data_IF_216569368861
#
_entry.id   IF_216569368861
#
_cell.length_a   1.000
_cell.length_b   1.000
_cell.length_c   1.000
_cell.angle_alpha   90.00
_cell.angle_beta   90.00
_cell.angle_gamma   90.00
#
_symmetry.space_group_name_H-M   'P 1'
#
loop_
_entity.id
_entity.type
_entity.pdbx_description
1 polymer ?
#
# COMPACT_ATOMS: atom_id res chain seq x y z
N UNK A 1 28.24 10.05 -27.61
CA UNK A 1 27.72 11.02 -26.16
C UNK A 1 28.55 10.38 -24.97
N UNK A 2 27.99 11.20 -23.84
CA UNK A 2 28.73 10.59 -22.91
C UNK A 2 27.56 9.22 -21.96
N UNK A 3 28.81 8.31 -21.58
CA UNK A 3 28.23 7.57 -20.92
C UNK A 3 28.52 7.38 -19.41
N UNK A 4 27.52 6.99 -18.87
CA UNK A 4 27.25 7.28 -17.08
C UNK A 4 26.43 5.92 -16.52
N UNK A 5 27.36 5.57 -16.03
CA UNK A 5 26.98 4.07 -14.84
C UNK A 5 26.18 4.21 -14.02
N UNK A 6 25.73 3.28 -13.78
CA UNK A 6 24.63 2.80 -12.31
C UNK A 6 24.83 1.69 -11.83
N UNK A 7 24.29 2.12 -10.42
CA UNK A 7 24.02 0.46 -9.89
C UNK A 7 23.07 0.57 -8.94
N UNK A 8 22.18 -0.56 -9.43
CA UNK A 8 21.35 -0.55 -8.63
C UNK A 8 20.62 -1.90 -7.67
N UNK A 9 20.01 -1.83 -6.75
CA UNK A 9 19.77 -2.95 -5.77
C UNK A 9 19.05 -4.07 -6.96
N UNK A 10 19.37 -5.53 -6.14
CA UNK A 10 18.93 -6.60 -7.15
C UNK A 10 19.22 -7.94 -6.17
N UNK A 11 17.98 -8.74 -5.73
CA UNK A 11 18.71 -9.49 -4.30
C UNK A 11 19.01 -8.76 -2.89
N UNK A 12 20.00 -9.73 -3.03
CA UNK A 12 20.66 -9.48 -1.95
C UNK A 12 22.20 -8.66 -2.56
N UNK A 13 22.32 -8.42 -3.68
CA UNK A 13 23.27 -7.92 -4.46
C UNK A 13 23.00 -6.48 -5.34
N UNK A 14 23.52 -6.05 -6.10
CA UNK A 14 23.50 -5.38 -7.24
C UNK A 14 23.59 -5.86 -8.36
N UNK A 15 23.31 -5.00 -9.41
CA UNK A 15 23.83 -5.02 -10.87
C UNK A 15 24.06 -3.13 -11.14
N UNK A 16 25.31 -3.48 -12.13
CA UNK A 16 25.58 -2.00 -12.79
C UNK A 16 25.49 -2.67 -14.01
N UNK A 17 24.59 -1.17 -14.68
CA UNK A 17 24.74 -1.03 -16.12
C UNK A 17 25.13 0.66 -16.56
N UNK A 18 25.53 0.78 -17.79
CA UNK A 18 25.75 2.24 -18.67
C UNK A 18 24.98 2.35 -19.28
N UNK A 19 24.28 3.45 -19.51
CA UNK A 19 23.59 4.06 -20.44
C UNK A 19 24.22 5.54 -20.88
N UNK A 20 23.43 6.19 -22.01
CA UNK A 20 24.21 7.64 -22.40
C UNK A 20 23.28 8.25 -21.88
N UNK A 21 24.00 9.80 -20.76
CA UNK A 21 23.25 10.11 -20.27
C UNK A 21 22.61 11.00 -20.62
N UNK A 22 22.53 12.02 -22.07
CA UNK A 22 21.81 12.75 -22.13
C UNK A 22 20.26 11.84 -22.81
N UNK A 23 19.97 10.97 -23.01
CA UNK A 23 19.23 9.95 -22.82
C UNK A 23 18.02 10.02 -21.59
N UNK A 24 18.82 9.81 -20.62
CA UNK A 24 18.08 10.01 -19.34
C UNK A 24 17.43 11.62 -18.84
N UNK A 25 15.88 11.13 -18.93
CA UNK A 25 15.10 12.20 -18.63
C UNK A 25 14.96 12.60 -17.22
N UNK A 26 15.63 11.56 -16.18
CA UNK A 26 15.39 11.87 -14.72
C UNK A 26 15.77 10.47 -13.83
N UNK A 27 16.44 10.69 -13.14
CA UNK A 27 16.56 9.37 -12.13
C UNK A 27 15.79 9.81 -10.74
N UNK A 28 14.69 8.98 -10.58
CA UNK A 28 13.55 8.90 -9.76
C UNK A 28 13.66 8.69 -8.54
N UNK A 29 13.70 9.09 -7.47
CA UNK A 29 14.34 9.42 -6.04
C UNK A 29 13.24 9.75 -4.92
N UNK A 30 13.52 9.16 -4.00
CA UNK A 30 12.59 9.85 -2.82
C UNK A 30 13.28 10.87 -2.41
N UNK A 31 12.55 11.98 -2.19
CA UNK A 31 13.03 13.11 -1.42
C UNK A 31 13.18 12.70 0.54
N UNK A 32 14.75 13.13 0.65
CA UNK A 32 15.08 12.86 2.25
C UNK A 32 14.46 14.38 2.94
N UNK A 33 13.86 13.67 4.05
CA UNK A 33 13.28 13.96 5.39
C UNK A 33 13.96 14.03 6.46
N UNK A 34 14.54 14.84 7.03
CA UNK A 34 14.94 14.44 8.32
C UNK A 34 14.24 13.40 9.26
N UNK A 35 14.33 12.30 10.02
CA UNK A 35 13.32 11.66 11.09
C UNK A 35 13.17 12.57 12.06
N UNK A 36 11.91 11.83 12.52
CA UNK A 36 11.86 12.53 13.88
C UNK A 36 12.71 11.96 14.72
N UNK A 37 12.95 12.83 16.25
CA UNK A 37 13.71 12.32 16.97
C UNK A 37 13.11 12.38 17.90
N UNK A 38 11.76 13.08 18.42
CA UNK A 38 11.05 12.77 20.02
C UNK A 38 9.94 12.11 19.37
N UNK A 39 9.44 11.27 19.55
CA UNK A 39 8.52 10.33 19.16
C UNK A 39 6.97 10.49 19.93
N UNK A 40 7.77 10.73 21.17
CA UNK A 40 6.72 10.55 22.32
C UNK A 40 5.70 12.10 21.98
N UNK A 41 7.02 13.10 22.25
CA UNK A 41 6.48 14.44 21.73
C UNK A 41 5.86 14.87 20.25
N UNK A 42 5.87 14.04 19.31
CA UNK A 42 5.40 14.14 18.24
C UNK A 42 3.47 13.24 18.43
N UNK A 43 3.60 12.38 19.14
CA UNK A 43 2.32 11.85 19.38
C UNK A 43 1.49 12.53 20.18
N UNK A 44 2.21 13.02 21.10
CA UNK A 44 1.45 14.52 21.96
C UNK A 44 0.75 15.55 21.26
N UNK A 45 1.72 16.15 20.27
CA UNK A 45 1.22 17.15 19.70
C UNK A 45 0.20 17.29 18.61
N UNK A 46 0.83 15.52 17.83
CA UNK A 46 -0.74 15.56 17.08
C UNK A 46 -2.12 15.20 17.76
N UNK A 47 -2.22 15.43 18.77
CA UNK A 47 -3.32 14.27 19.29
C UNK A 47 -4.31 15.54 19.94
N UNK A 48 -3.50 16.41 20.22
CA UNK A 48 -3.95 17.45 21.25
C UNK A 48 -4.03 18.71 19.87
N UNK A 49 -3.61 18.70 18.86
CA UNK A 49 -3.59 20.03 17.91
C UNK A 49 -3.85 18.83 16.63
N UNK A 50 -4.99 18.22 16.37
CA UNK A 50 -5.72 17.47 15.75
C UNK A 50 -6.06 18.10 14.54
N UNK A 51 -6.41 18.06 13.44
CA UNK A 51 -6.52 18.14 11.98
C UNK A 51 -8.64 17.92 11.54
N UNK A 52 -8.71 19.27 11.78
CA UNK A 52 -10.39 19.04 11.95
C UNK A 52 -11.49 18.68 12.49
N UNK A 53 -10.94 18.20 13.93
CA UNK A 53 -11.96 18.23 15.20
C UNK A 53 -11.15 18.69 16.35
N UNK A 54 -12.22 18.53 17.79
CA UNK A 54 -11.40 19.25 18.62
C UNK A 54 -10.39 18.15 18.90
N UNK A 55 -9.60 18.28 20.19
CA UNK A 55 -8.30 17.86 20.93
C UNK A 55 -8.67 16.27 21.70
N UNK A 56 -7.86 15.46 21.38
CA UNK A 56 -8.25 14.59 22.49
C UNK A 56 -8.99 14.53 23.68
N UNK A 57 -8.28 15.47 24.56
CA UNK A 57 -8.92 16.28 25.80
C UNK A 57 -10.82 16.79 25.99
N UNK A 58 -10.63 16.95 24.85
CA UNK A 58 -11.86 17.73 24.31
C UNK A 58 -13.59 16.90 24.11
N UNK A 59 -12.74 15.44 23.70
CA UNK A 59 -13.42 14.48 22.97
C UNK A 59 -13.56 13.42 23.87
N UNK A 60 -12.60 13.14 24.75
CA UNK A 60 -12.36 11.37 25.60
C UNK A 60 -12.98 11.85 27.04
N UNK A 61 -13.97 11.60 27.37
CA UNK A 61 -13.92 11.57 29.35
C UNK A 61 -13.78 10.05 29.67
N UNK A 62 -13.78 10.62 31.02
CA UNK A 62 -13.42 9.73 32.45
C UNK A 62 -14.42 8.54 31.91
N UNK A 63 -14.28 7.42 32.25
CA UNK A 63 -15.01 6.43 32.01
C UNK A 63 -15.53 6.09 30.38
N UNK A 64 -14.78 6.59 29.27
CA UNK A 64 -15.58 6.27 28.01
C UNK A 64 -14.76 4.96 27.95
N UNK A 65 -15.15 4.26 27.07
CA UNK A 65 -14.39 3.04 26.07
C UNK A 65 -14.21 3.34 25.15
N UNK A 66 -12.45 2.93 24.73
CA UNK A 66 -12.13 3.18 23.21
C UNK A 66 -11.19 1.76 23.10
N UNK A 67 -11.77 1.93 21.30
CA UNK A 67 -10.81 0.72 20.75
C UNK A 67 -9.94 1.32 19.40
N UNK A 68 -8.82 0.58 20.01
CA UNK A 68 -7.69 1.00 18.99
C UNK A 68 -7.79 0.21 17.64
N UNK A 69 -7.89 0.49 16.35
CA UNK A 69 -7.21 -0.50 15.30
C UNK A 69 -5.79 -0.18 14.52
N UNK A 70 -4.77 -1.25 15.14
CA UNK A 70 -4.30 -1.61 14.59
C UNK A 70 -3.21 -2.59 13.71
N UNK A 71 -2.28 -2.00 12.59
CA UNK A 71 -1.92 -2.76 11.55
C UNK A 71 -0.93 -4.53 11.64
N UNK A 72 -1.41 -4.84 10.91
CA UNK A 72 -1.03 -6.51 10.89
C UNK A 72 0.49 -6.10 10.69
N UNK A 73 1.50 -6.95 10.60
CA UNK A 73 3.21 -7.63 10.58
C UNK A 73 3.31 -7.21 9.23
N UNK A 74 2.51 -6.76 7.78
CA UNK A 74 2.80 -7.14 6.91
C UNK A 74 2.78 -5.52 6.28
N UNK A 75 2.11 -4.52 7.08
CA UNK A 75 2.30 -3.53 7.53
C UNK A 75 3.10 -2.49 8.70
N UNK A 76 4.40 -2.15 7.95
CA UNK A 76 5.29 -1.87 8.68
C UNK A 76 4.89 -0.42 9.79
N UNK A 77 4.12 -0.51 10.73
CA UNK A 77 3.56 1.00 11.68
C UNK A 77 4.32 1.42 12.57
N UNK A 78 5.73 0.35 13.25
CA UNK A 78 6.41 0.90 14.52
C UNK A 78 5.43 0.70 15.35
N UNK A 79 4.19 0.49 15.52
CA UNK A 79 2.92 0.57 16.41
C UNK A 79 3.79 0.62 17.93
N UNK A 80 4.47 -0.30 18.27
CA UNK A 80 5.40 -0.30 19.72
C UNK A 80 5.88 0.50 20.14
N UNK A 81 5.88 1.81 19.33
CA UNK A 81 6.74 3.23 19.44
C UNK A 81 5.49 4.25 20.02
N UNK A 82 4.57 3.88 19.51
CA UNK A 82 3.66 5.39 19.92
C UNK A 82 2.75 4.36 20.64
N UNK A 83 1.99 3.59 20.38
CA UNK A 83 0.67 2.99 21.46
C UNK A 83 1.04 2.91 22.63
N UNK A 84 1.99 2.70 23.16
CA UNK A 84 2.11 2.93 25.31
C UNK A 84 1.82 4.77 25.12
N UNK A 85 2.01 5.42 24.40
CA UNK A 85 2.12 6.86 24.51
C UNK A 85 0.46 6.99 23.99
N UNK A 86 -0.30 6.92 23.10
CA UNK A 86 -1.86 6.81 23.10
C UNK A 86 -2.34 6.61 24.30
N UNK A 87 -2.07 5.48 24.74
CA UNK A 87 -3.11 4.61 25.77
C UNK A 87 -2.68 5.32 27.21
N UNK A 88 -1.31 5.95 27.67
CA UNK A 88 -0.78 6.46 28.93
C UNK A 88 -1.83 7.77 28.76
N UNK A 89 -2.07 8.41 27.37
CA UNK A 89 -2.98 9.44 27.63
C UNK A 89 -4.39 8.94 27.39
N UNK A 90 -5.12 8.33 26.91
CA UNK A 90 -6.32 7.88 27.24
C UNK A 90 -6.20 7.66 28.83
N UNK A 91 -5.27 7.07 29.81
CA UNK A 91 -5.43 6.92 31.25
C UNK A 91 -5.40 8.47 32.04
N UNK A 92 -4.36 9.41 31.32
CA UNK A 92 -4.30 10.52 32.10
C UNK A 92 -5.89 11.51 31.79
N UNK A 93 -6.98 10.93 30.58
CA UNK A 93 -7.95 11.19 30.66
C UNK A 93 -8.58 10.26 31.27
N UNK A 94 -8.93 9.56 31.80
CA UNK A 94 -9.58 8.93 32.92
C UNK A 94 -10.01 7.38 32.60
N UNK A 95 -9.66 7.11 31.38
CA UNK A 95 -10.05 5.93 31.03
C UNK A 95 -9.17 4.82 30.99
N UNK A 96 -10.03 3.97 31.61
CA UNK A 96 -9.21 2.59 32.44
C UNK A 96 -8.73 1.41 31.17
N UNK A 97 -7.65 0.59 31.70
CA UNK A 97 -6.78 -0.13 30.69
C UNK A 97 -8.44 -1.04 30.52
N UNK A 98 -9.35 -1.43 31.46
CA UNK A 98 -10.35 -2.32 31.40
C UNK A 98 -11.48 -1.89 30.30
N UNK A 99 -11.58 -0.60 30.02
CA UNK A 99 -12.06 0.13 29.29
C UNK A 99 -11.75 0.13 27.92
N UNK A 100 -10.64 -0.55 27.47
CA UNK A 100 -9.29 -0.46 26.12
C UNK A 100 -9.24 -1.42 25.31
N UNK A 101 -9.60 -1.96 24.36
CA UNK A 101 -8.78 -2.94 23.38
C UNK A 101 -8.28 -2.18 22.30
N UNK A 102 -7.39 -2.72 21.75
CA UNK A 102 -7.12 -3.75 20.33
C UNK A 102 -7.51 -4.24 19.59
N UNK A 103 -8.02 -4.04 18.11
CA UNK A 103 -8.38 -4.91 17.38
C UNK A 103 -7.22 -4.78 16.10
N UNK A 104 -6.69 -6.16 15.35
CA UNK A 104 -5.85 -5.80 14.58
C UNK A 104 -6.68 -5.88 13.33
N UNK A 105 -6.39 -4.80 12.11
CA UNK A 105 -6.70 -5.04 11.03
C UNK A 105 -6.41 -5.61 9.98
N UNK A 106 -6.53 -7.22 9.82
CA UNK A 106 -5.87 -8.17 9.18
C UNK A 106 -6.73 -7.85 7.68
N UNK A 107 -7.74 -7.55 7.21
CA UNK A 107 -8.01 -7.30 6.29
C UNK A 107 -8.62 -8.94 5.48
N UNK A 108 -7.52 -9.39 4.43
CA UNK A 108 -7.38 -11.00 4.25
C UNK A 108 -6.36 -11.62 4.58
N UNK A 109 -5.53 -11.25 5.36
CA UNK A 109 -4.57 -11.70 5.63
C UNK A 109 -4.82 -12.94 7.06
N UNK A 110 -3.92 -13.72 7.28
CA UNK A 110 -4.45 -15.32 8.33
C UNK A 110 -4.09 -14.13 9.76
N UNK A 111 -4.62 -14.74 10.87
CA UNK A 111 -4.48 -14.67 11.81
C UNK A 111 -3.21 -14.19 12.57
N UNK A 112 -2.80 -13.08 13.51
CA UNK A 112 -1.77 -13.04 14.35
C UNK A 112 -1.71 -14.14 15.37
N UNK A 113 -0.49 -14.73 15.73
CA UNK A 113 -0.29 -14.90 17.06
C UNK A 113 -0.08 -13.87 18.03
N UNK A 114 -0.03 -14.89 18.91
CA UNK A 114 -0.25 -13.79 20.31
C UNK A 114 1.11 -12.93 20.18
N UNK A 115 2.26 -13.65 19.91
CA UNK A 115 3.48 -12.93 20.08
C UNK A 115 3.54 -12.28 19.17
N UNK A 116 3.28 -12.39 17.67
CA UNK A 116 3.11 -11.14 16.59
C UNK A 116 2.24 -10.29 16.87
N UNK A 117 1.35 -10.41 17.85
CA UNK A 117 0.26 -8.95 18.11
C UNK A 117 1.14 -8.40 19.69
N UNK A 118 2.09 -8.96 20.30
CA UNK A 118 2.82 -8.44 21.16
C UNK A 118 3.87 -7.54 20.54
N UNK A 119 4.38 -8.34 19.47
CA UNK A 119 5.76 -7.64 18.76
C UNK A 119 5.44 -6.08 18.05
N UNK A 120 3.71 -6.24 17.42
CA UNK A 120 3.21 -5.23 17.00
C UNK A 120 2.79 -4.42 17.83
N UNK A 121 2.35 -3.99 18.71
CA UNK A 121 2.24 -3.10 19.87
C UNK A 121 2.98 -2.77 21.30
N UNK A 122 4.31 -3.56 21.46
CA UNK A 122 4.89 -3.79 22.85
C UNK A 122 4.17 -4.09 23.77
N UNK A 123 5.33 -5.16 24.64
CA UNK A 123 4.98 -6.03 25.61
C UNK A 123 3.99 -4.88 26.93
N UNK A 124 4.20 -3.60 27.01
CA UNK A 124 3.86 -2.56 27.87
C UNK A 124 2.36 -2.50 27.65
N UNK A 125 1.95 -2.58 26.47
CA UNK A 125 0.23 -2.60 25.94
C UNK A 125 -0.48 -3.66 25.97
N UNK A 126 0.58 -4.68 25.40
CA UNK A 126 -0.10 -6.31 25.42
C UNK A 126 -0.49 -6.32 26.73
N UNK A 127 0.35 -6.65 28.03
CA UNK A 127 0.04 -6.90 29.14
C UNK A 127 -1.33 -5.96 29.97
N UNK A 128 -1.63 -5.08 29.01
CA UNK A 128 -2.57 -3.84 29.60
C UNK A 128 -3.51 -4.11 29.35
N UNK A 129 -4.29 -4.65 27.38
CA UNK A 129 -4.87 -4.17 26.67
C UNK A 129 -5.24 -5.75 26.11
N UNK A 130 -6.91 -6.17 25.96
CA UNK A 130 -7.54 -7.26 25.42
C UNK A 130 -7.24 -6.71 23.81
N UNK A 131 -6.71 -7.81 23.28
CA UNK A 131 -6.44 -7.75 21.48
C UNK A 131 -7.11 -9.27 20.96
N UNK A 132 -7.49 -8.78 19.73
CA UNK A 132 -8.77 -9.08 18.49
C UNK A 132 -7.91 -9.15 17.55
N UNK A 133 -8.18 -10.41 16.83
CA UNK A 133 -7.76 -10.49 15.12
C UNK A 133 -8.95 -10.43 14.73
N UNK A 134 -9.20 -9.34 13.78
CA UNK A 134 -10.41 -9.11 12.70
C UNK A 134 -10.24 -10.15 11.97
N UNK A 135 -10.36 -11.87 12.08
CA UNK A 135 -10.77 -12.51 11.21
C UNK A 135 -11.71 -12.50 9.81
N UNK A 136 -11.47 -12.23 8.91
CA UNK A 136 -12.57 -11.83 7.49
C UNK A 136 -13.54 -13.18 7.64
N UNK A 137 -13.03 -14.05 7.57
CA UNK A 137 -13.93 -15.67 7.10
C UNK A 137 -14.92 -15.46 8.67
N UNK A 138 -14.93 -15.15 9.46
CA UNK A 138 -15.31 -15.53 10.48
C UNK A 138 -17.03 -14.69 10.78
N UNK A 139 -17.83 -14.63 10.35
CA UNK A 139 -19.32 -14.12 9.81
C UNK A 139 -19.92 -13.83 11.41
N UNK A 140 -19.60 -14.54 12.43
CA UNK A 140 -19.89 -14.68 13.46
C UNK A 140 -19.87 -13.28 14.12
N UNK A 141 -18.08 -12.66 13.97
CA UNK A 141 -17.83 -11.47 14.51
C UNK A 141 -17.90 -10.30 13.71
N UNK A 142 -18.95 -10.39 12.98
CA UNK A 142 -19.05 -8.93 12.55
C UNK A 142 -20.75 -8.87 12.27
N UNK A 143 -21.40 -7.42 12.39
CA UNK A 143 -22.67 -6.42 12.26
C UNK A 143 -22.60 -5.98 11.29
N UNK A 144 -23.89 -5.89 10.59
CA UNK A 144 -24.43 -5.17 9.43
C UNK A 144 -24.42 -3.95 9.54
N UNK A 145 -24.19 -2.88 8.90
CA UNK A 145 -24.08 -1.33 9.08
C UNK A 145 -24.86 -0.36 7.45
N UNK A 146 -25.27 -1.04 6.67
CA UNK A 146 -25.80 -1.55 5.30
C UNK A 146 -25.25 -1.27 4.22
N UNK A 147 -25.41 -1.13 3.22
CA UNK A 147 -24.70 -1.51 1.47
C UNK A 147 -25.09 0.11 1.09
N UNK A 148 -23.29 0.24 0.78
CA UNK A 148 -23.28 1.26 0.10
C UNK A 148 -23.80 1.41 -1.40
N UNK A 149 -23.72 3.04 -1.90
CA UNK A 149 -24.33 2.88 -3.23
C UNK A 149 -23.83 2.37 -4.54
N UNK A 150 -22.90 1.78 -4.43
CA UNK A 150 -22.23 0.54 -5.13
C UNK A 150 -22.44 -1.08 -4.74
N UNK A 151 -23.60 -1.25 -3.71
CA UNK A 151 -23.32 -2.48 -3.41
C UNK A 151 -22.73 -3.46 -2.69
N UNK A 152 -22.37 -2.61 -2.33
CA UNK A 152 -20.82 -3.25 -1.18
C UNK A 152 -21.47 -3.76 0.34
N UNK A 153 -21.87 -4.27 0.72
CA UNK A 153 -22.62 -5.32 2.10
C UNK A 153 -21.34 -4.70 3.48
N UNK A 154 -21.88 -3.20 3.61
CA UNK A 154 -20.93 -3.15 5.05
C UNK A 154 -20.82 -3.64 6.59
N UNK A 155 -19.92 -4.99 6.88
CA UNK A 155 -19.95 -5.73 7.69
C UNK A 155 -18.40 -5.58 8.49
N UNK A 156 -19.04 -5.23 9.67
CA UNK A 156 -17.88 -4.28 10.83
C UNK A 156 -17.51 -5.14 11.71
N UNK A 157 -16.37 -5.41 12.38
CA UNK A 157 -16.00 -6.45 13.33
C UNK A 157 -16.84 -6.13 14.54
N UNK A 158 -17.74 -6.59 15.39
CA UNK A 158 -18.25 -6.06 16.66
C UNK A 158 -17.64 -5.90 17.47
N UNK A 159 -16.03 -6.36 17.85
CA UNK A 159 -15.74 -5.34 19.15
C UNK A 159 -15.28 -3.67 19.12
N UNK A 160 -15.31 -3.34 17.52
CA UNK A 160 -15.27 -1.85 17.24
C UNK A 160 -16.88 -1.06 17.46
N UNK A 161 -18.18 -2.13 17.80
CA UNK A 161 -18.94 -1.38 17.52
C UNK A 161 -19.76 -0.93 18.45
N UNK A 162 -19.82 -1.43 19.85
CA UNK A 162 -19.92 -1.33 21.21
C UNK A 162 -18.91 0.18 22.03
N UNK A 163 -18.36 0.47 21.46
CA UNK A 163 -17.22 1.37 22.08
C UNK A 163 -17.60 3.26 21.64
N UNK A 164 -17.69 3.87 22.79
CA UNK A 164 -17.64 5.19 22.79
C UNK A 164 -16.81 5.78 21.54
N UNK A 165 -15.38 6.03 21.73
CA UNK A 165 -14.16 5.93 20.62
C UNK A 165 -13.60 4.77 19.63
N UNK A 166 -13.11 5.26 18.58
CA UNK A 166 -12.29 3.95 17.35
C UNK A 166 -11.24 5.09 16.99
N UNK A 167 -10.29 4.75 17.36
CA UNK A 167 -8.90 5.07 17.32
C UNK A 167 -8.39 4.44 16.07
N UNK A 168 -8.27 4.88 14.85
CA UNK A 168 -7.61 4.72 13.45
C UNK A 168 -6.30 4.43 13.34
N UNK A 169 -5.34 3.53 14.06
CA UNK A 169 -3.88 4.00 14.12
C UNK A 169 -3.29 3.13 12.74
N UNK A 170 -2.16 3.29 12.45
CA UNK A 170 -1.00 2.99 11.26
C UNK A 170 -0.53 3.86 10.51
N UNK A 171 -0.15 3.73 9.23
CA UNK A 171 0.60 4.50 8.47
C UNK A 171 -0.09 4.70 6.97
N UNK A 172 0.76 5.83 6.39
CA UNK A 172 -0.17 6.09 4.76
C UNK A 172 1.01 5.78 4.06
N UNK A 173 0.26 5.25 2.99
CA UNK A 173 1.54 4.76 2.23
C UNK A 173 0.19 5.13 0.59
N UNK A 174 1.43 5.45 -0.23
CA UNK A 174 0.18 4.87 -2.30
C UNK A 174 -0.05 3.64 -1.97
N UNK A 175 -1.58 3.60 -2.83
CA UNK A 175 -1.55 2.22 -2.75
C UNK A 175 -2.17 2.24 -4.10
N UNK A 176 -1.97 0.88 -5.26
CA UNK A 176 -1.87 1.08 -6.45
C UNK A 176 -3.25 0.76 -6.87
N UNK A 177 -4.50 0.40 -5.97
CA UNK A 177 -6.03 0.75 -6.72
C UNK A 177 -6.67 1.37 -5.71
N UNK A 178 -6.36 1.97 -4.73
CA UNK A 178 -7.33 2.40 -3.58
C UNK A 178 -6.67 3.82 -3.01
N UNK A 179 -5.95 4.37 -4.12
CA UNK A 179 -5.08 5.70 -3.86
C UNK A 179 -4.04 5.48 -2.67
N UNK A 180 -4.73 5.56 -1.55
CA UNK A 180 -3.46 5.79 -0.30
C UNK A 180 -4.10 4.57 0.51
N UNK A 181 -3.27 4.31 1.36
CA UNK A 181 -3.28 3.31 3.07
C UNK A 181 -3.87 4.16 3.58
N UNK A 182 -4.23 3.15 4.84
CA UNK A 182 -4.34 3.89 6.33
C UNK A 182 -5.67 4.58 6.84
N UNK A 183 -5.66 5.40 7.27
CA UNK A 183 -7.45 6.09 7.81
C UNK A 183 -8.45 5.29 7.59
N UNK A 184 -9.49 5.31 6.45
CA UNK A 184 -10.58 3.81 6.39
C UNK A 184 -10.04 3.50 6.14
N UNK A 185 -8.99 2.74 5.22
CA UNK A 185 -8.56 1.24 5.68
C UNK A 185 -8.40 0.48 6.70
N UNK A 186 -7.93 1.23 7.76
CA UNK A 186 -8.63 0.37 9.13
C UNK A 186 -9.51 -0.60 9.40
N UNK A 187 -10.70 0.07 8.77
CA UNK A 187 -12.24 -0.40 8.95
C UNK A 187 -12.43 -1.05 7.47
N UNK A 188 -12.47 -0.26 6.45
CA UNK A 188 -12.50 -1.35 5.51
C UNK A 188 -11.63 -1.16 4.40
N UNK A 189 -10.61 -1.89 3.99
CA UNK A 189 -10.92 -3.35 4.69
C UNK A 189 -10.47 -3.86 5.50
N UNK A 190 -9.67 -3.25 6.65
CA UNK A 190 -9.15 -3.85 7.54
C UNK A 190 -9.69 -4.78 8.90
N UNK A 191 -10.61 -4.25 9.13
CA UNK A 191 -11.91 -4.79 10.16
C UNK A 191 -13.21 -5.28 9.41
N UNK A 192 -13.31 -5.53 7.96
CA UNK A 192 -14.19 -6.00 7.60
C UNK A 192 -14.48 -7.21 6.97
N UNK A 193 -15.68 -7.88 7.02
CA UNK A 193 -15.73 -9.30 6.88
C UNK A 193 -15.48 -9.20 5.54
N UNK A 194 -15.39 -10.77 4.97
CA UNK A 194 -14.68 -11.11 3.46
C UNK A 194 -15.87 -10.57 2.56
N UNK A 195 -17.18 -10.69 2.99
CA UNK A 195 -18.11 -10.02 1.67
C UNK A 195 -17.72 -8.78 0.95
N UNK A 196 -17.66 -8.00 2.07
CA UNK A 196 -17.33 -6.63 2.11
C UNK A 196 -16.21 -6.24 1.34
N UNK A 197 -15.39 -7.07 1.86
CA UNK A 197 -13.88 -7.06 0.92
C UNK A 197 -13.92 -7.30 -0.29
N UNK A 198 -14.48 -8.48 -0.61
CA UNK A 198 -14.33 -8.96 -1.35
C UNK A 198 -15.30 -7.66 -2.88
N UNK A 199 -16.03 -7.74 -2.30
CA UNK A 199 -17.22 -6.65 -3.65
C UNK A 199 -16.30 -5.10 -3.72
N UNK A 200 -15.80 -4.51 -2.22
CA UNK A 200 -15.25 -3.26 -2.80
C UNK A 200 -13.85 -3.94 -3.55
N UNK A 201 -12.73 -4.92 -3.24
CA UNK A 201 -12.16 -4.94 -3.94
C UNK A 201 -12.33 -5.17 -5.43
N UNK A 202 -13.50 -5.46 -5.77
CA UNK A 202 -13.72 -6.00 -7.17
C UNK A 202 -13.78 -4.45 -8.15
N UNK A 203 -14.28 -3.75 -7.66
CA UNK A 203 -13.62 -2.20 -8.11
C UNK A 203 -12.13 -1.85 -8.52
N UNK A 204 -11.26 -2.49 -7.96
CA UNK A 204 -10.33 -2.46 -8.95
C UNK A 204 -10.30 -2.33 -10.07
N UNK A 205 -11.12 -3.27 -11.10
CA UNK A 205 -11.30 -3.91 -12.14
C UNK A 205 -11.26 -2.43 -13.20
N UNK A 206 -11.94 -1.22 -12.30
CA UNK A 206 -12.00 0.08 -12.96
C UNK A 206 -10.90 0.87 -13.40
N UNK A 207 -10.56 1.25 -14.38
CA UNK A 207 -9.56 2.16 -14.62
C UNK A 207 -8.97 3.29 -13.69
N UNK A 208 -10.20 3.80 -12.66
CA UNK A 208 -10.05 5.05 -12.13
C UNK A 208 -9.16 4.81 -11.13
N UNK A 209 -9.16 3.27 -10.38
CA UNK A 209 -8.44 2.65 -9.43
C UNK A 209 -7.28 2.57 -9.83
N UNK A 210 -6.60 3.75 -9.29
CA UNK A 210 -4.95 3.85 -9.55
C UNK A 210 -4.44 4.45 -8.22
N UNK A 211 -3.14 4.12 -8.52
CA UNK A 211 -2.65 5.13 -7.47
C UNK A 211 -2.14 6.58 -7.58
N UNK A 212 -3.06 6.86 -5.93
CA UNK A 212 -2.65 8.10 -5.57
C UNK A 212 -3.99 8.96 -5.90
N UNK A 213 -4.67 8.12 -6.70
CA UNK A 213 -6.38 8.71 -6.90
C UNK A 213 -6.92 8.68 -6.02
N UNK A 214 -7.84 10.07 -5.51
CA UNK A 214 -9.11 9.58 -4.39
C UNK A 214 -10.00 9.96 -5.35
N UNK A 215 -10.48 11.14 -5.88
CA UNK A 215 -11.63 11.74 -6.60
C UNK A 215 -12.28 10.45 -7.69
N UNK A 216 -13.19 10.29 -7.88
CA UNK A 216 -13.63 9.33 -8.97
C UNK A 216 -13.22 8.24 -8.94
N UNK A 217 -12.04 7.71 -7.61
CA UNK A 217 -12.03 6.35 -7.58
C UNK A 217 -12.57 5.30 -6.96
N UNK A 218 -13.57 4.66 -7.91
CA UNK A 218 -14.44 4.26 -7.56
C UNK A 218 -14.26 3.02 -5.94
N UNK A 219 -13.36 2.55 -5.62
CA UNK A 219 -12.62 1.90 -4.64
C UNK A 219 -12.39 2.24 -3.64
N UNK A 220 -11.80 3.60 -3.34
CA UNK A 220 -11.83 4.87 -2.42
C UNK A 220 -12.98 4.96 -2.01
N UNK A 221 -13.75 5.48 -2.91
CA UNK A 221 -15.06 6.26 -2.75
C UNK A 221 -16.45 5.21 -1.76
N UNK A 222 -16.53 4.03 -2.26
CA UNK A 222 -16.87 3.18 -1.62
C UNK A 222 -16.84 2.66 -0.29
N UNK A 223 -15.00 2.57 -0.16
CA UNK A 223 -14.40 2.82 1.35
C UNK A 223 -14.92 3.84 2.08
N UNK A 224 -15.03 4.90 1.86
CA UNK A 224 -15.43 6.33 1.94
C UNK A 224 -17.02 6.05 2.63
N UNK A 225 -17.62 5.91 1.51
CA UNK A 225 -19.15 5.11 1.87
C UNK A 225 -20.01 4.39 3.42
N UNK A 226 -18.76 3.07 2.51
CA UNK A 226 -18.84 2.45 4.12
C UNK A 226 -18.59 2.52 5.69
N UNK A 227 -17.52 3.29 5.69
CA UNK A 227 -16.96 3.93 6.50
C UNK A 227 -18.00 5.08 7.61
N UNK A 228 -18.10 5.52 6.54
CA UNK A 228 -19.40 6.68 6.84
C UNK A 228 -20.52 6.08 7.27
N UNK A 229 -21.69 5.10 6.59
CA UNK A 229 -22.23 4.05 7.40
C UNK A 229 -21.93 3.89 8.76
N UNK A 230 -20.84 2.97 8.58
CA UNK A 230 -20.42 2.77 10.53
C UNK A 230 -20.28 3.83 11.40
N UNK A 231 -19.79 5.13 10.99
CA UNK A 231 -19.61 6.05 11.19
C UNK A 231 -20.62 6.95 12.30
N UNK A 232 -21.81 6.47 11.66
CA UNK A 232 -23.59 6.80 12.36
C UNK A 232 -23.29 7.08 13.55
N UNK A 233 -23.17 7.98 14.43
CA UNK A 233 -23.61 7.99 15.90
C UNK A 233 -21.98 7.29 16.77
N UNK A 234 -20.67 7.21 16.13
CA UNK A 234 -20.06 7.01 17.10
C UNK A 234 -18.68 8.09 16.16
N UNK A 235 -17.65 7.89 17.08
CA UNK A 235 -16.56 8.91 17.28
C UNK A 235 -15.19 8.25 16.85
N UNK A 236 -14.71 8.87 15.53
CA UNK A 236 -13.59 8.43 14.30
C UNK A 236 -12.60 8.97 14.86
N UNK A 237 -11.69 8.48 15.25
CA UNK A 237 -10.43 9.63 15.53
C UNK A 237 -8.95 8.62 14.94
N UNK A 238 -8.69 9.69 13.61
CA UNK A 238 -7.10 8.86 13.27
C UNK A 238 -6.28 9.20 13.64
N UNK A 239 -5.08 8.50 14.29
CA UNK A 239 -3.57 8.82 14.39
C UNK A 239 -2.73 7.81 13.19
N UNK A 240 -2.26 8.56 12.21
CA UNK A 240 -1.55 8.04 11.25
C UNK A 240 -0.20 8.72 11.33
N UNK A 241 1.31 7.82 11.01
CA UNK A 241 2.43 8.00 10.75
C UNK A 241 2.96 7.94 9.26
N UNK A 242 3.96 8.86 8.94
CA UNK A 242 4.37 8.26 7.96
C UNK A 242 6.04 7.93 8.08
N UNK A 243 6.33 7.15 7.38
CA UNK A 243 7.75 6.87 7.64
C UNK A 243 8.20 6.75 6.26
N UNK A 244 10.37 6.92 6.96
CA UNK A 244 10.47 7.05 5.35
C UNK A 244 11.02 5.40 5.09
N UNK A 245 12.00 5.27 4.03
CA UNK A 245 12.41 3.77 3.35
C UNK A 245 13.24 3.22 4.94
N UNK A 246 13.93 3.88 5.82
CA UNK A 246 14.21 2.85 6.90
C UNK A 246 13.47 2.62 7.63
N UNK A 247 12.17 3.04 7.90
CA UNK A 247 11.23 2.75 8.89
C UNK A 247 11.39 3.63 10.08
N UNK A 248 12.16 4.63 9.61
CA UNK A 248 11.96 5.85 10.65
C UNK A 248 10.69 6.74 10.67
N UNK A 249 10.06 7.26 11.72
CA UNK A 249 9.24 8.49 11.60
C UNK A 249 9.54 9.44 10.60
N UNK A 250 8.64 10.42 9.71
CA UNK A 250 8.70 11.48 9.47
C UNK A 250 8.07 12.77 10.01
N UNK A 251 6.58 11.60 9.70
CA UNK A 251 5.36 13.02 10.54
C UNK A 251 4.29 12.04 11.00
N UNK A 252 3.47 12.75 12.28
CA UNK A 252 2.44 11.91 12.74
C UNK A 252 1.18 12.93 12.03
N UNK A 253 -0.32 12.46 12.18
CA UNK A 253 -1.06 12.89 11.78
C UNK A 253 -2.03 12.60 12.21
N UNK A 254 -3.09 13.43 13.18
CA UNK A 254 -3.88 12.97 14.21
C UNK A 254 -5.19 13.75 13.89
N UNK A 255 -6.44 13.50 14.04
CA UNK A 255 -7.69 14.17 14.37
C UNK A 255 -8.71 13.82 13.01
N UNK A 256 -9.94 14.30 12.58
CA UNK A 256 -11.12 13.72 11.89
C UNK A 256 -10.25 12.81 10.73
N UNK A 257 -11.15 11.71 10.75
CA UNK A 257 -10.91 10.84 9.69
C UNK A 257 -10.46 10.70 8.12
N UNK A 258 -11.24 12.06 7.62
CA UNK A 258 -11.29 12.29 6.47
C UNK A 258 -9.97 13.50 6.09
N UNK A 259 -9.66 14.48 7.34
CA UNK A 259 -9.76 15.82 6.88
C UNK A 259 -7.53 15.74 7.41
N UNK A 260 -7.70 14.71 8.52
CA UNK A 260 -6.53 14.60 8.73
C UNK A 260 -5.94 13.87 8.00
N UNK A 261 -6.32 12.39 7.03
CA UNK A 261 -6.03 11.47 6.04
C UNK A 261 -5.61 12.38 5.10
N UNK A 262 -6.82 13.14 4.64
CA UNK A 262 -6.62 14.07 3.44
C UNK A 262 -4.86 15.26 3.63
N UNK A 263 -4.61 15.92 4.46
CA UNK A 263 -3.32 15.96 4.83
C UNK A 263 -2.41 15.14 5.02
N UNK A 264 -2.47 14.25 5.39
CA UNK A 264 -1.30 13.35 5.02
C UNK A 264 -1.07 12.17 3.91
N UNK A 265 -2.02 12.73 2.93
CA UNK A 265 -1.96 12.13 1.56
C UNK A 265 -1.05 13.41 0.67
N UNK A 266 -1.12 14.43 1.08
CA UNK A 266 -0.28 15.68 0.49
C UNK A 266 1.04 15.70 1.43
N UNK A 267 1.52 15.26 2.39
CA UNK A 267 3.19 14.83 2.65
C UNK A 267 3.61 13.77 2.21
N UNK A 268 2.60 12.40 1.85
CA UNK A 268 2.60 11.32 1.06
C UNK A 268 3.45 11.43 -0.40
N UNK A 269 2.72 12.44 -0.99
CA UNK A 269 3.35 13.38 -2.52
C UNK A 269 4.20 13.62 -2.03
N UNK A 270 4.85 14.45 -0.91
CA UNK A 270 5.99 14.95 -0.71
C UNK A 270 7.25 14.46 -0.92
N UNK A 271 7.10 13.36 0.02
CA UNK A 271 8.24 12.14 0.67
C UNK A 271 8.11 11.47 -0.80
N UNK A 272 6.79 10.92 -1.21
CA UNK A 272 7.56 9.50 -2.16
C UNK A 272 7.29 9.79 -3.60
N UNK A 273 6.51 11.43 -3.94
CA UNK A 273 5.76 11.73 -5.20
C UNK A 273 6.84 12.69 -5.89
N UNK A 274 6.72 11.64 -7.20
CA UNK A 274 8.27 12.23 -8.12
C UNK A 274 7.81 12.76 -9.20
N UNK A 275 7.49 13.94 -9.86
CA UNK A 275 7.57 14.54 -10.79
C UNK A 275 8.43 14.38 -11.73
N UNK A 276 7.93 14.28 -12.95
CA UNK A 276 8.78 14.10 -14.50
C UNK A 276 8.37 14.72 -15.20
N UNK A 277 9.39 14.99 -16.41
CA UNK A 277 9.34 16.14 -17.13
C UNK A 277 8.01 15.13 -18.58
N UNK A 278 8.40 14.48 -18.65
CA UNK A 278 7.43 13.36 -19.63
C UNK A 278 6.94 11.99 -19.36
N UNK A 279 6.34 11.49 -20.10
CA UNK A 279 6.30 9.56 -20.26
C UNK A 279 7.73 9.23 -20.68
N UNK A 280 8.45 8.60 -20.45
CA UNK A 280 9.50 8.04 -20.93
C UNK A 280 9.33 6.59 -22.23
N UNK A 281 9.75 6.57 -23.03
CA UNK A 281 10.00 5.77 -24.14
C UNK A 281 10.53 4.16 -23.39
N UNK A 282 11.49 4.45 -22.13
CA UNK A 282 11.69 3.30 -21.94
C UNK A 282 11.78 3.20 -20.11
N UNK A 283 11.66 2.50 -19.18
CA UNK A 283 12.19 2.89 -17.87
C UNK A 283 12.67 1.82 -17.44
N UNK A 284 14.18 2.23 -16.54
CA UNK A 284 14.90 1.07 -16.20
C UNK A 284 14.46 1.40 -14.35
N UNK A 285 13.73 0.36 -14.00
CA UNK A 285 13.82 -0.26 -12.38
C UNK A 285 14.27 -1.01 -11.55
N UNK A 286 14.37 -0.81 -10.48
CA UNK A 286 15.05 -1.87 -9.15
C UNK A 286 13.44 -2.18 -8.38
N UNK A 287 13.44 -3.35 -7.90
CA UNK A 287 12.38 -3.02 -6.72
C UNK A 287 13.70 -2.65 -5.44
N UNK A 288 14.33 -2.53 -5.36
CA UNK A 288 15.33 -2.00 -4.27
C UNK A 288 15.86 -2.87 -3.56
N UNK A 289 16.18 -4.30 -4.21
CA UNK A 289 16.72 -5.50 -3.76
C UNK A 289 15.60 -6.10 -2.68
N UNK A 290 16.66 -7.24 -2.21
CA UNK A 290 15.82 -8.52 -0.56
C UNK A 290 15.19 -7.39 0.12
N UNK A 291 14.00 -7.58 0.94
CA UNK A 291 12.95 -8.52 0.03
C UNK A 291 12.32 -8.35 -0.66
N UNK A 292 11.66 -6.77 -1.18
CA UNK A 292 11.33 -6.17 -2.28
C UNK A 292 11.00 -7.21 -3.37
N UNK A 293 12.01 -7.97 -3.85
CA UNK A 293 12.23 -8.62 -5.21
C UNK A 293 12.32 -10.35 -4.91
N UNK A 294 11.86 -10.55 -3.86
CA UNK A 294 12.15 -11.80 -3.50
C UNK A 294 11.27 -12.98 -4.13
N UNK A 295 9.70 -12.16 -4.58
CA UNK A 295 9.45 -13.18 -5.91
C UNK A 295 8.58 -11.97 -6.54
N UNK A 296 7.35 -12.69 -7.34
CA UNK A 296 6.83 -11.75 -8.83
C UNK A 296 5.75 -11.19 -7.55
N UNK A 297 5.23 -11.88 -6.32
CA UNK A 297 3.73 -11.43 -5.63
C UNK A 297 4.11 -9.83 -5.21
N UNK A 298 5.68 -9.72 -4.81
CA UNK A 298 6.10 -8.42 -4.26
C UNK A 298 6.49 -7.84 -5.57
N UNK A 299 7.29 -7.91 -6.46
CA UNK A 299 7.71 -7.28 -7.62
C UNK A 299 6.60 -6.65 -8.17
N UNK A 300 4.95 -7.02 -8.23
CA UNK A 300 3.98 -6.50 -9.03
C UNK A 300 3.96 -4.94 -8.44
N UNK A 301 4.14 -4.40 -7.20
CA UNK A 301 4.25 -3.25 -6.82
C UNK A 301 5.17 -2.06 -7.56
N UNK A 302 6.14 -2.30 -7.72
CA UNK A 302 7.33 -1.69 -8.92
C UNK A 302 6.67 -2.06 -9.93
N UNK A 303 6.16 -2.94 -10.56
CA UNK A 303 5.21 -2.64 -11.87
C UNK A 303 4.61 -1.30 -11.87
N UNK A 304 3.56 -1.63 -11.12
CA UNK A 304 2.66 -0.30 -10.60
C UNK A 304 3.09 0.76 -11.43
N UNK A 305 4.09 1.44 -10.30
CA UNK A 305 4.91 2.30 -10.35
C UNK A 305 5.51 2.68 -11.41
N UNK A 306 6.34 2.08 -12.24
CA UNK A 306 6.49 2.08 -13.21
C UNK A 306 6.09 2.01 -14.31
N UNK A 307 4.40 1.76 -14.42
CA UNK A 307 3.82 2.10 -15.38
C UNK A 307 3.11 3.45 -14.94
N UNK A 308 3.34 4.18 -14.21
CA UNK A 308 3.51 5.70 -14.16
C UNK A 308 4.25 6.23 -14.70
N UNK A 309 5.53 5.93 -15.19
CA UNK A 309 6.53 6.49 -15.88
C UNK A 309 6.92 6.42 -17.53
N UNK A 310 6.42 5.33 -17.56
CA UNK A 310 6.38 4.56 -19.20
C UNK A 310 5.32 4.81 -19.92
N UNK A 311 5.68 5.55 -21.12
CA UNK A 311 4.45 5.78 -22.03
C UNK A 311 3.64 4.97 -23.14
N UNK A 312 2.55 4.39 -23.06
CA UNK A 312 1.98 3.57 -23.62
C UNK A 312 2.68 2.97 -24.81
N UNK A 313 2.91 1.57 -25.17
CA UNK A 313 3.91 0.32 -26.04
C UNK A 313 5.52 1.01 -25.89
N UNK A 314 5.34 1.60 -24.92
CA UNK A 314 7.04 1.57 -24.28
C UNK A 314 7.59 0.29 -23.61
N UNK A 315 9.42 0.72 -23.43
CA UNK A 315 9.60 -0.49 -22.53
C UNK A 315 9.51 -0.52 -21.09
N UNK A 316 9.84 -1.27 -19.97
CA UNK A 316 10.02 -1.36 -18.52
C UNK A 316 11.15 -2.32 -18.75
N UNK A 317 12.59 -2.12 -18.36
CA UNK A 317 13.42 -3.27 -17.88
C UNK A 317 13.27 -3.22 -16.09
N UNK A 318 13.19 -4.49 -15.54
CA UNK A 318 12.45 -4.69 -14.17
C UNK A 318 13.77 -5.28 -13.82
N UNK A 319 14.31 -4.93 -12.83
CA UNK A 319 15.71 -5.65 -11.87
C UNK A 319 14.69 -6.21 -10.81
N UNK A 320 14.54 -7.52 -10.64
CA UNK A 320 13.51 -8.25 -10.18
C UNK A 320 14.64 -9.87 -9.74
N UNK A 321 15.38 -10.12 -8.68
CA UNK A 321 15.73 -11.21 -8.35
C UNK A 321 14.55 -12.74 -8.66
N UNK A 322 13.42 -12.67 -7.89
CA UNK A 322 12.51 -13.40 -7.65
C UNK A 322 12.94 -14.56 -7.32
N UNK A 323 13.93 -14.88 -6.13
CA UNK A 323 14.25 -16.10 -6.02
C UNK A 323 13.35 -17.04 -5.49
N UNK A 324 11.93 -16.55 -4.68
CA UNK A 324 10.98 -17.62 -4.38
C UNK A 324 10.09 -17.83 -5.81
N UNK A 325 10.50 -17.36 -7.26
CA UNK A 325 9.53 -18.04 -7.91
C UNK A 325 8.50 -16.72 -8.05
N UNK A 326 7.16 -17.39 -8.53
CA UNK A 326 5.81 -16.45 -8.32
C UNK A 326 5.66 -15.76 -7.03
N UNK A 327 6.11 -16.65 -5.62
CA UNK A 327 5.72 -16.55 -4.53
C UNK A 327 4.31 -16.63 -4.40
N UNK A 328 3.43 -17.25 -5.50
CA UNK A 328 2.03 -18.25 -5.37
C UNK A 328 1.73 -18.87 -6.76
N UNK A 329 1.12 -20.09 -5.81
CA UNK A 329 0.57 -21.26 -7.02
C UNK A 329 -0.86 -20.63 -7.28
N UNK A 330 -1.31 -20.09 -6.95
CA UNK A 330 -2.64 -19.77 -7.17
C UNK A 330 -2.31 -18.75 -8.77
N UNK A 331 -1.23 -18.03 -8.55
CA UNK A 331 -1.18 -16.78 -9.61
C UNK A 331 -0.91 -17.54 -10.86
N UNK A 332 0.32 -18.60 -10.30
CA UNK A 332 0.39 -19.58 -11.52
C UNK A 332 -0.53 -20.51 -12.22
N UNK A 333 -1.20 -20.60 -11.86
CA UNK A 333 -2.41 -22.15 -12.11
C UNK A 333 -3.31 -20.63 -12.54
N UNK A 334 -3.76 -19.70 -12.28
CA UNK A 334 -4.47 -18.44 -13.22
C UNK A 334 -3.37 -18.08 -14.77
N UNK A 335 -2.65 -18.08 -14.26
CA UNK A 335 -1.72 -17.53 -15.70
C UNK A 335 -1.51 -18.49 -16.62
N UNK A 336 -1.63 -20.16 -16.03
CA UNK A 336 -1.32 -20.97 -17.12
C UNK A 336 -2.53 -21.49 -17.81
N UNK A 337 -3.61 -20.65 -16.74
CA UNK A 337 -5.24 -21.30 -17.83
C UNK A 337 -5.62 -20.19 -18.44
N UNK A 338 -5.31 -19.40 -18.02
CA UNK A 338 -6.43 -18.02 -18.78
C UNK A 338 -5.51 -17.21 -19.98
N UNK A 339 -4.35 -17.72 -19.81
CA UNK A 339 -3.10 -16.92 -20.92
C UNK A 339 -2.94 -15.66 -21.39
N UNK A 340 -4.28 -15.14 -20.98
CA UNK A 340 -4.34 -13.45 -21.55
C UNK A 340 -4.77 -12.46 -20.43
N UNK A 341 -4.54 -11.14 -20.57
CA UNK A 341 -5.26 -9.85 -19.78
C UNK A 341 -6.75 -10.01 -19.96
N UNK A 342 -6.63 -9.99 -21.11
CA UNK A 342 -9.01 -10.03 -21.42
C UNK A 342 -9.20 -11.02 -20.79
N UNK A 343 -8.63 -12.43 -20.59
CA UNK A 343 -9.12 -13.57 -20.04
C UNK A 343 -9.33 -13.55 -18.62
N UNK A 344 -8.02 -12.93 -17.71
CA UNK A 344 -8.45 -12.83 -16.01
C UNK A 344 -8.72 -12.03 -16.11
N UNK A 345 -9.30 -10.53 -16.37
CA UNK A 345 -10.20 -9.49 -16.10
C UNK A 345 -11.35 -10.07 -16.98
N UNK A 346 -12.16 -10.59 -17.50
CA UNK A 346 -12.98 -11.19 -17.81
C UNK A 346 -13.65 -12.00 -16.35
N UNK A 347 -12.69 -12.98 -16.11
CA UNK A 347 -12.83 -14.54 -15.28
C UNK A 347 -13.27 -13.21 -13.52
N UNK A 348 -12.80 -12.12 -13.66
CA UNK A 348 -13.06 -11.75 -12.26
C UNK A 348 -13.94 -10.38 -12.46
N UNK A 349 -13.93 -10.37 -13.82
CA UNK A 349 -15.74 -9.95 -13.46
C UNK A 349 -16.91 -10.56 -13.78
N UNK A 350 -17.20 -12.09 -13.67
CA UNK A 350 -17.91 -12.45 -13.65
C UNK A 350 -17.89 -13.70 -12.46
N UNK A 351 -16.57 -13.46 -11.42
CA UNK A 351 -16.29 -13.96 -10.30
C UNK A 351 -15.38 -13.46 -9.60
N UNK A 352 -15.46 -12.48 -9.08
CA UNK A 352 -14.41 -12.00 -8.14
C UNK A 352 -13.71 -12.31 -7.25
N UNK A 353 -12.59 -13.02 -7.02
CA UNK A 353 -11.48 -14.05 -6.35
C UNK A 353 -10.67 -12.92 -5.56
N UNK A 354 -10.47 -12.96 -4.17
CA UNK A 354 -9.63 -12.27 -3.55
C UNK A 354 -8.02 -13.49 -3.55
N UNK A 355 -7.20 -13.10 -4.11
CA UNK A 355 -5.65 -13.87 -4.50
C UNK A 355 -5.94 -13.89 -6.11
N UNK A 356 -6.94 -14.57 -6.98
CA UNK A 356 -6.92 -13.92 -8.53
C UNK A 356 -6.92 -12.99 -8.52
N UNK A 357 -7.07 -11.66 -8.05
CA UNK A 357 -7.03 -10.32 -8.39
C UNK A 357 -5.96 -10.22 -8.22
N UNK A 358 -4.49 -10.75 -8.14
CA UNK A 358 -3.19 -10.25 -7.97
C UNK A 358 -2.33 -10.09 -10.05
N UNK A 359 -3.01 -11.40 -10.49
CA UNK A 359 -2.72 -11.64 -11.38
C UNK A 359 -3.13 -10.45 -12.60
N UNK A 360 -4.05 -9.91 -11.96
CA UNK A 360 -5.43 -8.82 -12.93
C UNK A 360 -4.12 -7.53 -12.51
N UNK A 361 -3.39 -7.59 -10.93
CA UNK A 361 -2.77 -6.34 -11.13
C UNK A 361 -1.00 -6.30 -11.94
N UNK A 362 -0.73 -7.66 -12.28
CA UNK A 362 0.10 -8.00 -12.94
C UNK A 362 -0.17 -7.90 -14.16
N UNK A 363 -0.95 -7.89 -14.65
CA UNK A 363 -1.52 -7.78 -16.41
C UNK A 363 -1.68 -6.23 -16.82
N UNK A 364 -2.09 -5.44 -15.65
CA UNK A 364 -2.56 -4.32 -16.22
C UNK A 364 -1.66 -3.13 -16.31
N UNK A 365 -0.22 -3.02 -15.69
CA UNK A 365 0.95 -2.49 -16.34
C UNK A 365 1.31 -3.61 -17.83
N UNK A 366 1.26 -4.80 -18.08
CA UNK A 366 1.57 -5.62 -19.28
C UNK A 366 0.74 -4.81 -20.36
N UNK A 367 -0.82 -4.66 -20.22
CA UNK A 367 -1.11 -4.46 -21.14
C UNK A 367 -0.85 -2.63 -21.62
N UNK A 368 -0.30 -2.08 -20.63
CA UNK A 368 0.50 -0.34 -21.30
C UNK A 368 1.59 -0.52 -21.94
N UNK A 369 2.59 -1.52 -21.13
CA UNK A 369 3.99 -1.23 -21.87
C UNK A 369 4.43 -2.91 -21.48
N UNK A 370 5.65 -2.99 -22.36
CA UNK A 370 6.28 -4.34 -22.39
C UNK A 370 7.15 -4.50 -21.42
N UNK A 371 7.02 -5.42 -20.63
CA UNK A 371 8.13 -6.11 -19.63
C UNK A 371 9.56 -7.12 -19.63
N UNK A 372 10.79 -6.19 -19.59
CA UNK A 372 11.77 -7.14 -19.80
C UNK A 372 12.26 -7.03 -18.33
N UNK A 373 12.51 -8.72 -18.11
CA UNK A 373 12.77 -8.78 -16.55
C UNK A 373 14.26 -9.13 -16.46
N UNK A 374 15.34 -8.74 -15.56
CA UNK A 374 16.62 -8.94 -15.14
C UNK A 374 16.16 -9.76 -13.71
N UNK A 375 16.50 -10.96 -14.03
CA UNK A 375 16.04 -11.66 -12.63
C UNK A 375 16.68 -13.52 -13.11
N UNK A 376 16.42 -13.80 -11.74
CA UNK A 376 16.77 -15.66 -11.80
C UNK A 376 15.58 -16.91 -11.79
N UNK A 377 14.70 -15.76 -12.38
CA UNK A 377 12.91 -16.49 -12.24
C UNK A 377 12.81 -17.20 -13.53
N UNK A 378 12.60 -18.57 -13.82
CA UNK A 378 12.34 -19.41 -14.76
C UNK A 378 12.10 -18.90 -15.62
N UNK A 379 12.28 -18.94 -17.10
CA UNK A 379 11.98 -18.48 -18.13
C UNK A 379 10.93 -18.89 -19.09
N UNK A 380 10.48 -20.06 -18.50
CA UNK A 380 9.15 -20.33 -18.60
C UNK A 380 8.29 -20.31 -17.95
N UNK A 381 8.09 -19.65 -17.08
CA UNK A 381 7.59 -19.40 -15.65
C UNK A 381 6.99 -17.42 -16.11
N UNK A 382 8.14 -16.97 -16.50
CA UNK A 382 8.55 -15.73 -16.46
C UNK A 382 7.01 -15.49 -18.28
N UNK A 383 7.51 -16.59 -19.17
CA UNK A 383 7.06 -16.65 -20.64
C UNK A 383 5.45 -16.82 -20.25
N UNK A 384 5.10 -17.56 -19.33
CA UNK A 384 3.72 -18.45 -18.69
C UNK A 384 3.00 -16.89 -17.78
N UNK A 385 3.62 -16.10 -17.67
CA UNK A 385 2.98 -14.97 -16.57
C UNK A 385 3.50 -13.65 -17.91
N UNK A 386 3.47 -13.97 -19.24
CA UNK A 386 3.10 -12.90 -19.87
C UNK A 386 4.60 -11.61 -20.05
N UNK A 387 5.37 -11.91 -19.56
CA UNK A 387 6.33 -11.44 -19.76
C UNK A 387 7.11 -11.09 -21.24
N UNK A 388 7.43 -10.02 -21.36
CA UNK A 388 8.31 -9.64 -22.95
C UNK A 388 9.70 -10.53 -22.83
N UNK A 389 10.46 -11.12 -22.02
CA UNK A 389 11.96 -11.52 -21.67
C UNK A 389 11.93 -11.73 -20.14
N UNK A 390 12.78 -12.25 -20.24
CA UNK A 390 13.71 -12.53 -18.89
C UNK A 390 15.21 -13.11 -19.60
N UNK A 391 16.12 -12.02 -18.52
CA UNK A 391 17.29 -12.23 -18.80
C UNK A 391 18.09 -12.13 -17.52
N UNK A 392 19.88 -12.62 -17.78
CA UNK A 392 20.37 -12.21 -16.89
C UNK A 392 20.93 -11.16 -16.27
N UNK A 393 20.84 -9.92 -17.52
CA UNK A 393 22.01 -8.77 -17.47
C UNK A 393 21.12 -7.19 -17.77
N UNK A 394 21.21 -6.59 -17.71
CA UNK A 394 20.95 -5.20 -18.10
C UNK A 394 21.03 -4.79 -19.48
N UNK A 395 22.29 -5.39 -20.14
CA UNK A 395 22.96 -5.15 -21.70
C UNK A 395 21.86 -6.21 -22.51
N UNK A 396 21.63 -7.73 -22.03
CA UNK A 396 20.51 -8.42 -22.74
C UNK A 396 19.52 -7.27 -22.45
N UNK A 397 18.84 -6.90 -21.82
CA UNK A 397 17.38 -6.73 -21.38
C UNK A 397 17.55 -5.22 -22.35
N UNK A 398 18.70 -4.59 -22.11
CA UNK A 398 18.77 -3.30 -23.43
C UNK A 398 18.64 -3.40 -24.77
N UNK A 399 19.06 -4.53 -25.17
CA UNK A 399 19.28 -5.28 -26.35
C UNK A 399 17.67 -5.63 -27.22
N UNK A 400 17.47 -6.36 -25.95
CA UNK A 400 15.70 -6.98 -26.48
C UNK A 400 15.10 -5.44 -26.40
N UNK A 401 15.08 -4.40 -25.63
CA UNK A 401 13.98 -3.05 -25.45
C UNK A 401 14.30 -2.74 -26.83
N UNK A 402 15.86 -2.19 -27.89
CA UNK A 402 15.76 -0.76 -28.73
C UNK A 402 14.82 -1.89 -29.57
N UNK A 403 14.63 -3.18 -29.80
CA UNK A 403 13.65 -3.57 -31.21
C UNK A 403 12.20 -3.28 -30.76
N UNK A 404 11.73 -2.56 -29.73
CA UNK A 404 11.08 -1.51 -29.74
C UNK A 404 10.55 -0.73 -29.40
N UNK A 405 12.11 0.28 -29.74
CA UNK A 405 11.84 1.50 -28.47
C UNK A 405 13.01 2.47 -29.42
N UNK A 406 13.59 1.87 -30.29
CA UNK A 406 14.64 2.02 -31.21
C UNK A 406 15.83 2.48 -30.48
N UNK A 407 17.02 2.97 -31.20
CA UNK A 407 18.23 2.91 -30.42
C UNK A 407 18.32 3.80 -29.31
N UNK A 408 17.42 5.04 -29.61
CA UNK A 408 17.88 6.07 -28.52
C UNK A 408 16.79 6.61 -28.23
N UNK A 409 15.87 5.75 -27.18
CA UNK A 409 14.78 5.94 -26.26
C UNK A 409 15.35 7.00 -25.55
N UNK A 410 14.17 7.51 -25.16
CA UNK A 410 14.13 8.71 -23.83
C UNK A 410 14.01 7.98 -22.75
N UNK A 411 14.85 7.82 -21.25
CA UNK A 411 14.66 6.88 -20.43
C UNK A 411 14.34 7.85 -19.32
N UNK A 412 13.75 7.00 -18.03
CA UNK A 412 13.95 7.38 -16.65
C UNK A 412 14.24 6.40 -15.91
N UNK A 413 15.35 6.31 -14.59
CA UNK A 413 15.61 5.50 -13.87
C UNK A 413 15.18 5.60 -12.64
N UNK A 414 14.48 4.08 -11.99
CA UNK A 414 14.06 3.86 -10.61
C UNK A 414 14.56 2.84 -10.11
N UNK A 415 15.85 3.56 -8.95
CA UNK A 415 16.23 2.63 -8.04
C UNK A 415 15.72 2.39 -6.64
N UNK A 416 14.63 2.76 -6.79
CA UNK A 416 13.65 2.11 -5.83
C UNK A 416 12.61 2.22 -6.16
N UNK A 417 11.97 1.41 -6.89
CA UNK A 417 10.64 1.44 -7.99
C UNK A 417 9.94 0.63 -7.25
N UNK A 418 9.47 0.06 -6.14
CA UNK A 418 8.68 0.41 -5.04
C UNK A 418 8.29 0.96 -3.97
N UNK A 419 8.82 1.72 -3.79
CA UNK A 419 8.63 3.09 -2.56
C UNK A 419 8.11 4.37 -3.95
N UNK A 420 9.09 4.75 -4.61
CA UNK A 420 8.45 5.73 -5.72
C UNK A 420 6.74 5.83 -6.21
N UNK A 421 6.02 7.27 -6.19
CA UNK A 421 5.01 7.28 -7.04
C UNK A 421 5.30 8.31 -7.67
N UNK A 422 5.55 7.71 -9.40
CA UNK A 422 5.49 9.04 -10.19
C UNK A 422 4.36 9.71 -10.43
N UNK A 423 4.26 10.77 -10.97
CA UNK A 423 3.31 11.46 -11.06
C UNK A 423 3.82 12.54 -12.90
N UNK A 424 2.54 12.84 -13.47
CA UNK A 424 3.15 13.73 -14.26
C UNK A 424 2.10 14.61 -14.48
N UNK A 425 2.91 15.95 -14.50
CA UNK A 425 2.40 17.20 -14.35
C UNK A 425 1.17 17.76 -14.62
N UNK A 426 0.58 17.04 -16.00
CA UNK A 426 -1.25 16.77 -16.31
C UNK A 426 -2.16 16.31 -15.25
N UNK A 427 -1.82 15.44 -14.23
CA UNK A 427 -2.41 14.85 -13.49
C UNK A 427 -3.61 15.14 -12.74
N UNK A 428 -2.57 16.98 -12.36
CA UNK A 428 -2.78 17.57 -10.46
C UNK A 428 -3.92 18.57 -11.10
N UNK A 429 -4.87 18.73 -11.96
CA UNK A 429 -5.72 19.53 -12.13
C UNK A 429 -7.38 18.51 -11.81
#
# INVERSE_FOLDING_TARGET
MAMQTYDFAYGRGRKTFTVEEDRVLKVVRTEEFPPMEDIRGGVLEAIRHPIGCPSIEEIVKPGDTVAFICNDPTRVANSFDFMPVLVDEMNRLGVKDEDMKIVFALGTHRAMTHEEMVEGVGENVASRLKMYNSICTNDDDFEYFGTTSRGTPVHIHKELCNVDHVILTGTIVHHYFSGYGGGRKAILPGCAAMETVRVNHSFMLDENAALGRTTGNPCYEDQMEGVALFAKGRSLFLFNAILNAKHQFLRMFAGDYIAAHKEACKFVDEVYGCVIPKLADMVIVSCGGYPKDINVYQMQKTMENASCAVRKDGVVILLADCEEGSGSKVLEETFRRLKTPAAIKAELEANFKIGANKAYAITRPIEKARYILVTSLDRQLAKDMLFTGAVDTVEEALEIAKQYVGETPDMILMPEGSLTAVSYTHLRA
#
